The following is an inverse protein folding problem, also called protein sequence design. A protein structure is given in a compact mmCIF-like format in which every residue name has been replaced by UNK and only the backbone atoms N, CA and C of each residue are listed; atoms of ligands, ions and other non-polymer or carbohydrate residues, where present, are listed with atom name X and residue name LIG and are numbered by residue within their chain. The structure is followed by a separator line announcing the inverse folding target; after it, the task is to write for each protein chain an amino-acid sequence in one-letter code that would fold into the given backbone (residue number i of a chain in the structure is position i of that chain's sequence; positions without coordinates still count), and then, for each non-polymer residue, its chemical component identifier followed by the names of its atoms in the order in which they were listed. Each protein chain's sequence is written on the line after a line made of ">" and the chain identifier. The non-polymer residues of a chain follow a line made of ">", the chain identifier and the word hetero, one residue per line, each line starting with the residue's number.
data_IF_791519436054
#
_entry.id   IF_791519436054
#
_cell.length_a   1.000
_cell.length_b   1.000
_cell.length_c   1.000
_cell.angle_alpha   90.00
_cell.angle_beta   90.00
_cell.angle_gamma   90.00
#
_symmetry.space_group_name_H-M   'P 1'
#
loop_
_entity.id
_entity.type
_entity.pdbx_description
1 polymer ?
#
# COMPACT_ATOMS: atom_id res chain seq x y z
N UNK A 1 -16.14 27.62 11.15
CA UNK A 1 -17.18 29.13 11.29
C UNK A 1 -18.00 28.84 12.81
N UNK A 2 -17.43 30.26 13.64
CA UNK A 2 -17.61 30.43 15.31
C UNK A 2 -18.44 31.39 15.64
N UNK A 3 -19.43 30.76 15.86
CA UNK A 3 -20.27 32.20 16.68
C UNK A 3 -20.15 32.02 18.44
N UNK A 4 -21.10 33.34 19.23
CA UNK A 4 -21.34 33.27 20.43
C UNK A 4 -22.89 32.95 20.73
N UNK A 5 -23.10 31.83 21.30
CA UNK A 5 -24.62 31.81 22.13
C UNK A 5 -24.57 31.74 23.64
N UNK A 6 -25.60 32.11 24.09
CA UNK A 6 -25.44 32.63 25.73
C UNK A 6 -23.89 32.65 26.76
N UNK A 7 -23.12 33.32 25.89
CA UNK A 7 -21.79 33.52 26.75
C UNK A 7 -20.85 32.86 26.17
N UNK A 8 -21.12 31.38 25.67
CA UNK A 8 -19.83 30.77 25.29
C UNK A 8 -20.03 30.74 23.52
N UNK A 9 -18.61 30.46 23.35
CA UNK A 9 -18.54 30.00 21.76
C UNK A 9 -18.71 29.09 21.52
N UNK A 10 -19.06 28.59 20.17
CA UNK A 10 -19.95 27.62 19.28
C UNK A 10 -19.09 27.18 18.16
N UNK A 11 -18.76 26.44 17.79
CA UNK A 11 -18.01 26.26 16.53
C UNK A 11 -18.35 25.05 15.83
N UNK A 12 -18.04 25.00 14.30
CA UNK A 12 -19.15 24.27 13.18
C UNK A 12 -17.93 23.79 12.19
N UNK A 13 -17.60 22.74 12.06
CA UNK A 13 -16.43 22.08 11.24
C UNK A 13 -17.43 21.66 10.09
N UNK A 14 -16.68 22.21 8.65
CA UNK A 14 -16.94 21.42 7.34
C UNK A 14 -16.29 21.61 6.59
N UNK A 15 -16.23 20.44 5.95
CA UNK A 15 -15.75 20.51 4.47
C UNK A 15 -15.35 21.31 3.36
N UNK A 16 -16.21 21.51 3.16
CA UNK A 16 -17.11 23.00 2.03
C UNK A 16 -17.81 23.81 2.90
N UNK A 17 -17.44 25.34 2.47
CA UNK A 17 -18.27 26.45 2.81
C UNK A 17 -19.98 26.16 2.29
N UNK A 18 -20.03 25.26 1.51
CA UNK A 18 -21.43 24.87 1.36
C UNK A 18 -22.23 23.69 2.97
N UNK A 19 -21.34 23.22 3.03
CA UNK A 19 -21.52 22.15 4.23
C UNK A 19 -21.42 22.99 5.65
N UNK A 20 -20.85 23.69 5.82
CA UNK A 20 -20.80 24.43 6.50
C UNK A 20 -21.68 25.38 6.79
N UNK A 21 -22.45 26.30 5.72
CA UNK A 21 -23.73 26.86 6.08
C UNK A 21 -24.85 26.00 5.99
N UNK A 22 -25.14 24.84 5.58
CA UNK A 22 -25.98 23.85 5.80
C UNK A 22 -26.25 23.84 7.18
N UNK A 23 -24.98 22.85 7.74
CA UNK A 23 -24.97 22.31 9.31
C UNK A 23 -24.95 23.90 10.54
N UNK A 24 -24.57 24.97 10.10
CA UNK A 24 -24.95 26.00 10.67
C UNK A 24 -26.49 26.53 10.62
N UNK A 25 -27.06 26.12 9.69
CA UNK A 25 -28.41 26.51 9.79
C UNK A 25 -29.07 25.61 10.50
N UNK A 26 -28.51 23.70 10.38
CA UNK A 26 -29.32 23.03 10.77
C UNK A 26 -29.32 23.07 12.17
N UNK A 27 -27.97 23.63 12.70
CA UNK A 27 -28.20 23.62 14.12
C UNK A 27 -28.60 25.19 14.98
N UNK A 28 -28.83 26.17 13.96
CA UNK A 28 -29.50 27.07 14.51
C UNK A 28 -30.73 26.90 14.82
N UNK A 29 -31.60 26.19 13.43
CA UNK A 29 -32.99 25.43 13.53
C UNK A 29 -33.34 24.65 14.76
N UNK A 30 -32.05 24.03 15.17
CA UNK A 30 -32.61 22.94 16.32
C UNK A 30 -32.34 23.51 17.75
N UNK A 31 -32.20 24.86 17.95
CA UNK A 31 -31.57 25.31 19.34
C UNK A 31 -32.89 26.36 19.52
N UNK A 32 -33.78 26.82 18.46
CA UNK A 32 -35.30 27.43 18.73
C UNK A 32 -34.87 28.87 18.98
N UNK A 33 -33.88 29.51 18.36
CA UNK A 33 -33.94 31.25 18.77
C UNK A 33 -35.22 31.93 18.55
N UNK A 34 -35.80 32.52 19.73
CA UNK A 34 -37.09 33.17 19.48
C UNK A 34 -36.79 34.32 18.90
N UNK A 35 -37.07 34.41 17.90
CA UNK A 35 -36.98 35.62 17.03
C UNK A 35 -37.11 35.09 15.21
N UNK A 36 -38.09 35.38 14.71
CA UNK A 36 -38.48 35.37 13.35
C UNK A 36 -37.19 35.21 12.34
N UNK A 37 -37.73 33.82 11.85
CA UNK A 37 -36.84 33.14 10.84
C UNK A 37 -37.72 33.75 9.86
N UNK A 38 -36.53 35.02 9.21
CA UNK A 38 -36.83 35.40 8.01
C UNK A 38 -36.64 34.48 7.50
N UNK A 39 -37.18 33.79 6.27
CA UNK A 39 -36.83 33.07 5.47
C UNK A 39 -35.67 33.45 4.63
N UNK A 40 -34.52 32.42 4.73
CA UNK A 40 -33.28 32.68 4.32
C UNK A 40 -33.73 33.08 3.01
N UNK A 41 -32.93 34.80 2.18
CA UNK A 41 -33.47 34.87 0.98
C UNK A 41 -32.53 33.80 0.32
N UNK A 42 -33.89 32.88 -0.91
CA UNK A 42 -33.05 31.68 -1.61
C UNK A 42 -31.56 32.90 -2.78
N UNK A 43 -30.88 32.63 -1.95
CA UNK A 43 -29.85 32.62 -2.34
C UNK A 43 -29.58 31.98 -3.91
N UNK A 44 -30.97 32.27 -5.21
CA UNK A 44 -30.95 31.97 -6.03
C UNK A 44 -29.68 31.53 -6.56
N UNK A 45 -29.34 29.94 -6.67
CA UNK A 45 -28.29 29.20 -6.96
C UNK A 45 -28.15 29.45 -8.75
N UNK A 46 -26.86 30.19 -9.23
CA UNK A 46 -27.02 30.90 -10.53
C UNK A 46 -27.81 29.83 -11.43
N UNK A 47 -28.64 30.37 -12.33
CA UNK A 47 -29.57 29.53 -13.16
C UNK A 47 -28.07 29.03 -14.21
N UNK A 48 -27.67 27.56 -13.88
CA UNK A 48 -27.03 26.71 -14.84
C UNK A 48 -27.24 27.01 -16.01
N UNK A 49 -27.14 27.63 -16.99
CA UNK A 49 -27.46 27.57 -18.52
C UNK A 49 -27.08 25.70 -18.35
N UNK A 50 -27.48 24.56 -18.50
CA UNK A 50 -27.50 23.50 -18.67
C UNK A 50 -26.68 23.05 -20.08
N UNK A 51 -26.96 23.95 -20.82
CA UNK A 51 -26.28 23.81 -22.22
C UNK A 51 -24.92 23.93 -22.49
N UNK A 52 -24.31 24.60 -21.21
CA UNK A 52 -22.78 25.08 -21.23
C UNK A 52 -22.30 25.01 -19.95
N UNK A 53 -22.29 23.86 -19.20
CA UNK A 53 -21.65 24.51 -17.92
C UNK A 53 -20.09 24.39 -18.08
N UNK A 54 -19.65 25.22 -17.39
CA UNK A 54 -18.04 25.50 -16.76
C UNK A 54 -17.11 23.80 -16.28
N UNK A 55 -15.68 24.26 -17.04
CA UNK A 55 -15.61 23.60 -16.73
C UNK A 55 -15.18 22.72 -15.01
N UNK A 56 -15.10 23.60 -13.65
CA UNK A 56 -15.41 24.04 -12.80
C UNK A 56 -16.91 23.26 -12.17
N UNK A 57 -17.61 23.62 -12.94
CA UNK A 57 -19.02 22.97 -12.58
C UNK A 57 -19.18 21.46 -12.75
N UNK A 58 -18.05 21.25 -13.83
CA UNK A 58 -18.60 19.88 -14.21
C UNK A 58 -17.64 19.45 -13.39
N UNK A 59 -16.41 19.54 -13.05
CA UNK A 59 -15.20 18.99 -12.30
C UNK A 59 -16.22 18.87 -10.88
N UNK A 60 -16.86 20.10 -9.84
CA UNK A 60 -17.53 19.47 -8.98
C UNK A 60 -18.63 18.51 -9.13
N UNK A 61 -19.37 18.50 -10.00
CA UNK A 61 -20.24 17.22 -10.13
C UNK A 61 -19.02 15.61 -10.33
N UNK A 62 -18.67 16.05 -10.88
CA UNK A 62 -17.72 14.68 -11.38
C UNK A 62 -17.08 14.10 -9.62
N UNK A 63 -16.77 15.56 -8.96
CA UNK A 63 -16.21 15.15 -7.86
C UNK A 63 -17.38 14.28 -6.53
N UNK A 64 -18.61 14.99 -6.74
CA UNK A 64 -20.00 14.10 -6.02
C UNK A 64 -20.36 13.35 -6.33
N UNK A 65 -20.42 13.17 -7.49
CA UNK A 65 -21.05 11.32 -8.19
C UNK A 65 -19.77 10.55 -8.22
N UNK A 66 -18.81 11.33 -8.18
CA UNK A 66 -17.59 9.61 -8.09
C UNK A 66 -17.06 9.10 -6.38
N UNK A 67 -17.86 8.49 -5.96
CA UNK A 67 -17.15 7.57 -4.65
C UNK A 67 -15.81 7.36 -4.94
N UNK A 68 -15.25 8.96 -4.46
CA UNK A 68 -13.29 8.72 -4.24
C UNK A 68 -13.36 8.91 -2.51
N UNK A 69 -12.15 7.78 -2.35
CA UNK A 69 -11.65 7.64 -1.00
C UNK A 69 -10.90 9.66 -0.96
N UNK A 70 -11.35 9.66 0.36
CA UNK A 70 -10.98 11.26 1.24
C UNK A 70 -9.50 11.40 0.44
N UNK A 71 -8.30 10.78 0.34
CA UNK A 71 -7.27 11.18 0.18
C UNK A 71 -6.96 11.64 -1.26
N UNK A 72 -7.67 10.44 -2.30
CA UNK A 72 -8.07 10.91 -3.72
C UNK A 72 -8.73 11.92 -4.02
N UNK A 73 -9.96 12.19 -3.10
CA UNK A 73 -11.04 13.35 -3.39
C UNK A 73 -9.70 14.86 -3.26
N UNK A 74 -9.18 14.97 -1.99
CA UNK A 74 -8.05 16.00 -1.49
C UNK A 74 -6.73 16.13 -2.82
N UNK A 75 -6.60 15.33 -3.12
CA UNK A 75 -5.47 15.06 -3.83
C UNK A 75 -6.18 16.07 -5.42
N UNK A 76 -7.32 15.31 -5.91
CA UNK A 76 -7.63 15.97 -7.06
C UNK A 76 -8.10 17.41 -7.02
N UNK A 77 -8.77 17.49 -5.58
CA UNK A 77 -9.33 18.83 -5.47
C UNK A 77 -7.83 20.03 -5.53
N UNK A 78 -6.56 19.44 -4.91
CA UNK A 78 -5.17 20.01 -4.77
C UNK A 78 -4.55 20.57 -6.35
N UNK A 79 -5.04 19.33 -7.20
CA UNK A 79 -4.41 18.96 -8.51
C UNK A 79 -5.47 19.88 -9.34
N UNK A 80 -6.59 20.32 -9.26
CA UNK A 80 -7.62 21.16 -10.25
C UNK A 80 -6.91 22.79 -9.64
N UNK A 81 -7.01 22.91 -8.83
CA UNK A 81 -6.85 24.14 -7.84
C UNK A 81 -4.74 25.01 -8.40
N UNK A 82 -4.11 24.28 -8.49
CA UNK A 82 -2.80 24.47 -8.94
C UNK A 82 -2.81 24.20 -10.38
N UNK A 83 -3.78 23.30 -11.28
CA UNK A 83 -3.50 23.09 -12.45
C UNK A 83 -4.31 23.70 -13.78
N UNK A 84 -5.83 23.58 -12.74
CA UNK A 84 -6.79 24.13 -14.10
C UNK A 84 -7.77 25.35 -13.65
N UNK A 85 -6.87 25.98 -12.39
CA UNK A 85 -7.95 27.20 -12.05
C UNK A 85 -8.04 28.28 -12.97
N UNK A 86 -6.67 28.69 -13.49
CA UNK A 86 -6.47 29.75 -15.14
C UNK A 86 -7.86 29.74 -15.96
N UNK A 87 -8.26 28.34 -15.96
CA UNK A 87 -9.45 28.26 -16.96
C UNK A 87 -10.80 27.21 -16.49
N UNK A 88 -10.81 27.18 -15.47
CA UNK A 88 -12.46 26.79 -14.48
C UNK A 88 -13.32 27.19 -14.64
N UNK A 89 -13.18 28.69 -15.49
CA UNK A 89 -14.79 29.11 -15.97
C UNK A 89 -14.98 29.01 -17.13
N UNK A 90 -14.04 28.59 -17.80
CA UNK A 90 -14.90 28.23 -19.36
C UNK A 90 -15.62 27.22 -19.98
N UNK A 91 -16.35 27.57 -20.71
CA UNK A 91 -17.19 26.00 -20.55
C UNK A 91 -16.65 25.37 -21.35
N UNK A 92 -17.10 23.65 -20.59
CA UNK A 92 -16.28 22.61 -21.35
C UNK A 92 -16.73 22.44 -22.94
N UNK A 93 -17.39 23.23 -23.45
CA UNK A 93 -17.69 22.90 -25.11
C UNK A 93 -16.94 23.90 -25.36
N UNK A 94 -16.16 25.03 -25.13
CA UNK A 94 -15.62 25.83 -26.04
C UNK A 94 -13.95 25.93 -25.42
N UNK A 95 -13.75 25.28 -24.70
CA UNK A 95 -12.62 25.02 -24.01
C UNK A 95 -11.77 24.36 -25.28
N UNK A 96 -10.34 25.03 -25.76
CA UNK A 96 -9.62 24.54 -26.68
C UNK A 96 -8.79 23.39 -26.19
N UNK A 97 -8.26 22.33 -27.34
CA UNK A 97 -7.43 21.47 -26.57
C UNK A 97 -5.90 21.87 -26.24
N UNK A 98 -5.61 22.88 -27.02
CA UNK A 98 -4.63 23.44 -27.13
C UNK A 98 -4.46 24.41 -25.57
N UNK A 99 -5.36 24.89 -25.25
CA UNK A 99 -5.45 25.17 -24.02
C UNK A 99 -4.99 24.19 -22.72
N UNK A 100 -6.01 23.39 -23.00
CA UNK A 100 -5.73 21.97 -21.91
C UNK A 100 -4.32 21.23 -22.04
N UNK A 101 -3.73 21.50 -23.42
CA UNK A 101 -2.38 20.76 -23.44
C UNK A 101 -1.61 22.07 -23.09
N UNK A 102 -1.70 22.74 -23.11
CA UNK A 102 -0.50 23.78 -22.74
C UNK A 102 -0.19 23.81 -21.47
N UNK A 103 -1.38 23.03 -20.45
CA UNK A 103 -1.59 23.10 -18.77
C UNK A 103 -0.63 21.68 -18.19
N UNK A 104 -1.00 20.25 -19.29
CA UNK A 104 -0.69 19.00 -19.14
C UNK A 104 0.57 18.88 -19.89
N UNK A 105 1.20 19.78 -20.69
CA UNK A 105 2.44 19.50 -21.01
C UNK A 105 3.51 20.81 -21.08
N UNK A 106 2.82 21.33 -19.83
CA UNK A 106 3.99 22.20 -19.51
C UNK A 106 5.21 21.81 -19.12
N UNK A 107 6.34 21.69 -19.38
CA UNK A 107 7.85 21.62 -19.42
C UNK A 107 8.25 21.67 -18.03
N UNK A 108 8.07 22.53 -17.43
CA UNK A 108 8.31 22.79 -15.77
C UNK A 108 8.01 21.96 -15.26
N UNK A 109 6.70 21.69 -15.39
CA UNK A 109 6.10 20.69 -14.32
C UNK A 109 7.03 19.13 -14.13
N UNK A 110 7.18 19.02 -13.16
CA UNK A 110 7.41 17.41 -12.50
C UNK A 110 6.37 16.32 -13.73
N UNK A 111 7.39 15.18 -14.06
CA UNK A 111 6.64 13.94 -15.61
C UNK A 111 5.71 13.63 -14.85
N UNK A 112 5.57 13.38 -12.86
CA UNK A 112 4.36 12.83 -12.37
C UNK A 112 3.29 13.98 -12.35
N UNK A 113 3.58 15.14 -12.13
CA UNK A 113 2.33 16.26 -11.74
C UNK A 113 1.56 16.18 -12.99
N UNK A 114 2.49 16.19 -14.02
CA UNK A 114 1.50 16.35 -15.56
C UNK A 114 0.78 15.35 -15.91
N UNK A 115 1.36 13.75 -15.50
CA UNK A 115 0.39 12.82 -15.74
C UNK A 115 -0.71 12.99 -14.67
N UNK A 116 -0.73 13.36 -13.45
CA UNK A 116 -1.88 13.31 -12.63
C UNK A 116 -3.07 14.14 -13.29
N UNK A 117 -2.07 16.16 -13.52
CA UNK A 117 -3.28 16.66 -14.52
C UNK A 117 -4.09 16.14 -15.83
N UNK A 118 -2.97 15.20 -16.68
CA UNK A 118 -3.75 14.48 -17.66
C UNK A 118 -4.84 13.37 -17.04
N UNK A 119 -4.11 12.97 -16.41
CA UNK A 119 -5.49 11.96 -15.34
C UNK A 119 -6.71 12.68 -15.11
N UNK A 120 -6.49 13.67 -14.57
CA UNK A 120 -7.82 14.22 -14.02
C UNK A 120 -8.85 15.07 -15.02
N UNK A 121 -7.82 15.59 -15.57
CA UNK A 121 -8.79 16.33 -16.65
C UNK A 121 -9.48 15.76 -17.93
N UNK A 122 -8.93 14.57 -17.78
CA UNK A 122 -9.44 13.16 -18.76
C UNK A 122 -10.60 12.25 -17.96
N UNK A 123 -10.67 11.90 -16.89
CA UNK A 123 -11.71 11.99 -15.95
C UNK A 123 -13.12 12.91 -16.32
N UNK A 124 -12.71 14.19 -15.51
CA UNK A 124 -13.52 15.37 -16.26
C UNK A 124 -14.14 15.64 -17.22
N UNK A 125 -13.35 15.23 -18.71
CA UNK A 125 -13.95 15.72 -19.90
C UNK A 125 -14.68 14.11 -20.48
N UNK A 126 -13.84 12.91 -19.87
CA UNK A 126 -14.76 11.49 -19.75
C UNK A 126 -16.74 11.72 -19.19
N UNK A 127 -16.47 12.43 -17.83
CA UNK A 127 -17.93 12.71 -17.17
C UNK A 127 -18.86 13.52 -17.89
N UNK A 128 -17.98 14.50 -18.43
CA UNK A 128 -18.88 15.74 -19.11
C UNK A 128 -19.19 14.48 -20.43
N UNK A 129 -18.66 13.82 -20.81
CA UNK A 129 -18.93 12.96 -22.30
C UNK A 129 -20.20 12.35 -21.93
N UNK A 130 -20.36 11.42 -20.76
CA UNK A 130 -21.60 10.94 -19.78
C UNK A 130 -22.66 11.79 -19.39
N UNK A 131 -22.03 13.04 -19.20
CA UNK A 131 -23.53 13.72 -19.09
C UNK A 131 -23.64 14.38 -20.11
N UNK A 132 -23.69 14.35 -21.09
CA UNK A 132 -24.00 14.68 -22.83
C UNK A 132 -24.22 16.55 -22.75
N UNK A 133 -22.32 16.76 -22.03
CA UNK A 133 -22.19 18.60 -21.97
C UNK A 133 -21.42 18.37 -22.59
N UNK A 134 -20.68 17.73 -23.20
CA UNK A 134 -19.93 17.12 -25.03
C UNK A 134 -20.47 16.31 -25.77
N UNK A 135 -20.72 16.18 -27.02
CA UNK A 135 -20.44 15.15 -27.74
C UNK A 135 -19.82 14.74 -28.24
N UNK A 136 -18.39 14.70 -28.50
CA UNK A 136 -16.86 14.61 -28.39
C UNK A 136 -15.70 14.74 -27.14
N UNK A 137 -15.04 13.92 -27.08
CA UNK A 137 -14.16 14.61 -25.81
C UNK A 137 -12.70 14.70 -26.79
N UNK A 138 -12.23 15.83 -26.57
CA UNK A 138 -11.02 16.13 -27.33
C UNK A 138 -9.87 14.96 -26.93
N UNK A 139 -9.17 14.73 -28.18
CA UNK A 139 -8.01 13.34 -28.20
C UNK A 139 -7.27 14.32 -27.43
N UNK A 140 -6.63 14.54 -26.02
CA UNK A 140 -5.23 15.06 -25.49
C UNK A 140 -4.18 14.22 -25.58
N UNK A 141 -3.19 15.32 -26.31
CA UNK A 141 -1.58 14.86 -26.29
C UNK A 141 -1.46 14.24 -24.70
N UNK A 142 -0.87 13.00 -24.73
CA UNK A 142 -0.16 12.40 -23.40
C UNK A 142 1.05 13.06 -22.89
N UNK A 143 1.42 13.44 -21.77
CA UNK A 143 2.23 14.19 -21.61
C UNK A 143 3.35 12.82 -22.19
N UNK A 144 4.82 13.46 -22.00
CA UNK A 144 5.64 12.52 -22.67
C UNK A 144 6.34 12.14 -21.17
N UNK A 145 6.55 11.04 -20.54
CA UNK A 145 6.91 10.44 -19.13
C UNK A 145 7.77 9.72 -19.93
N UNK A 146 9.05 10.16 -20.04
CA UNK A 146 10.40 9.72 -19.65
C UNK A 146 10.29 8.65 -19.12
N UNK A 147 10.10 7.13 -19.19
CA UNK A 147 10.28 6.01 -17.66
C UNK A 147 11.51 6.12 -17.20
N UNK A 148 11.54 7.03 -16.31
CA UNK A 148 13.01 6.88 -15.15
C UNK A 148 13.03 5.64 -15.02
N UNK A 149 11.79 4.80 -15.12
CA UNK A 149 12.22 3.00 -14.61
C UNK A 149 13.48 2.89 -15.70
N UNK A 150 14.04 3.45 -16.74
CA UNK A 150 15.58 3.02 -17.60
C UNK A 150 16.82 3.94 -16.51
N UNK A 151 16.48 4.63 -16.10
CA UNK A 151 17.31 5.28 -14.95
C UNK A 151 17.52 4.35 -13.68
N UNK A 152 16.12 4.18 -13.06
CA UNK A 152 16.10 3.60 -12.05
C UNK A 152 16.61 1.87 -12.24
N UNK A 153 17.14 1.59 -13.21
CA UNK A 153 17.69 0.05 -13.68
C UNK A 153 18.63 0.36 -13.22
N UNK A 154 19.79 1.13 -12.72
CA UNK A 154 21.27 0.72 -12.21
C UNK A 154 20.93 0.94 -10.58
N UNK A 155 19.94 0.88 -10.17
CA UNK A 155 19.39 0.66 -8.83
C UNK A 155 20.29 -0.54 -8.22
N UNK A 156 21.50 -0.13 -7.59
CA UNK A 156 22.56 -0.81 -7.03
C UNK A 156 21.90 -1.93 -5.98
N UNK A 157 21.11 -3.07 -6.36
CA UNK A 157 20.38 -3.74 -5.19
C UNK A 157 21.15 -4.17 -4.28
N UNK A 158 22.30 -4.59 -4.62
CA UNK A 158 23.60 -4.95 -3.59
C UNK A 158 23.70 -3.68 -2.37
N UNK A 159 24.21 -2.78 -2.81
CA UNK A 159 24.05 -1.57 -2.32
C UNK A 159 22.60 -1.22 -1.61
N UNK A 160 21.92 -1.14 -1.81
CA UNK A 160 20.57 -1.17 -1.08
C UNK A 160 20.40 -2.26 -0.15
N UNK A 161 20.33 -3.21 -0.40
CA UNK A 161 20.46 -4.15 0.85
C UNK A 161 21.77 -4.26 1.69
N UNK A 162 23.18 -4.25 1.36
CA UNK A 162 23.79 -3.75 2.43
C UNK A 162 23.32 -2.29 3.21
N UNK A 163 23.11 -1.23 2.82
CA UNK A 163 22.71 0.18 3.42
C UNK A 163 21.86 -0.36 4.19
N UNK A 164 20.62 -1.04 3.81
CA UNK A 164 19.45 -1.51 5.10
C UNK A 164 19.68 -2.36 5.74
N UNK A 165 20.76 -3.57 5.59
CA UNK A 165 21.24 -4.21 6.60
C UNK A 165 22.20 -3.79 7.61
N UNK A 166 22.67 -2.58 6.88
CA UNK A 166 23.37 -1.81 7.95
C UNK A 166 22.23 -0.52 8.86
N UNK A 167 21.58 -0.25 8.24
CA UNK A 167 20.77 0.50 9.08
C UNK A 167 20.31 -0.11 10.62
N UNK A 168 20.01 -1.28 9.81
CA UNK A 168 18.97 -2.59 10.55
C UNK A 168 19.98 -3.02 11.96
N UNK A 169 21.38 -2.84 11.70
CA UNK A 169 22.09 -3.18 13.02
C UNK A 169 22.81 -2.16 13.83
N UNK A 170 22.37 -0.90 13.30
CA UNK A 170 22.61 0.87 13.61
C UNK A 170 21.63 0.43 14.54
N UNK A 171 20.14 0.55 14.31
CA UNK A 171 19.03 0.49 15.02
C UNK A 171 18.92 -0.53 16.09
N UNK A 172 19.12 -1.63 16.28
CA UNK A 172 19.44 -2.58 16.95
C UNK A 172 20.29 -2.37 18.50
N UNK A 173 21.49 -1.77 17.94
CA UNK A 173 22.42 -1.11 18.97
C UNK A 173 21.92 0.17 19.55
N UNK A 174 21.45 0.89 18.70
CA UNK A 174 21.07 2.36 19.14
C UNK A 174 20.31 2.54 20.30
N UNK A 175 20.02 2.96 21.61
CA UNK A 175 19.45 3.27 22.26
C UNK A 175 17.82 3.68 21.85
N UNK A 176 18.74 4.95 21.47
CA UNK A 176 17.59 5.96 21.17
C UNK A 176 16.54 5.29 19.88
N UNK A 177 17.16 4.70 19.27
CA UNK A 177 16.16 4.23 18.15
C UNK A 177 15.95 2.39 17.80
N UNK A 178 16.28 1.77 19.02
CA UNK A 178 16.25 0.37 19.31
C UNK A 178 14.46 0.37 19.38
N UNK A 179 13.57 1.01 19.53
CA UNK A 179 11.80 1.25 19.68
C UNK A 179 11.68 1.02 18.06
N UNK A 180 12.66 0.83 17.06
CA UNK A 180 12.39 0.83 15.60
C UNK A 180 12.35 -0.29 14.98
N UNK A 181 13.49 -1.26 15.62
CA UNK A 181 13.36 -2.58 15.26
C UNK A 181 13.02 -3.30 14.43
N UNK A 182 11.87 -3.80 15.69
CA UNK A 182 10.68 -4.86 14.99
C UNK A 182 10.07 -4.34 13.30
N UNK A 183 10.04 -2.61 13.69
CA UNK A 183 9.24 -2.32 12.52
C UNK A 183 9.69 -2.36 11.28
N UNK A 184 10.83 -2.06 11.47
CA UNK A 184 12.63 -1.84 10.21
C UNK A 184 12.70 -3.50 9.73
N UNK A 185 12.75 -4.18 11.14
CA UNK A 185 12.92 -6.21 10.85
C UNK A 185 11.66 -6.46 9.95
N UNK A 186 10.48 -6.23 10.45
CA UNK A 186 9.15 -6.37 9.70
C UNK A 186 9.02 -6.12 8.32
N UNK A 187 9.83 -4.56 7.86
CA UNK A 187 10.02 -4.19 6.51
C UNK A 187 10.91 -5.15 5.45
N UNK A 188 11.71 -6.13 5.83
CA UNK A 188 11.75 -7.04 5.30
C UNK A 188 11.47 -8.16 4.73
N UNK A 189 10.05 -8.42 5.25
CA UNK A 189 9.10 -9.38 5.01
C UNK A 189 8.45 -8.81 3.51
N UNK A 190 8.89 -7.26 3.12
CA UNK A 190 8.03 -6.88 2.10
C UNK A 190 6.89 -6.20 2.64
N UNK A 191 6.05 -5.93 3.89
CA UNK A 191 4.93 -5.79 4.33
C UNK A 191 5.04 -4.06 4.23
N UNK A 192 3.85 -3.26 4.21
CA UNK A 192 3.59 -1.66 4.04
C UNK A 192 3.91 -1.45 4.99
N UNK A 193 4.22 -0.44 5.16
CA UNK A 193 4.83 0.36 6.57
C UNK A 193 3.15 0.72 7.08
N UNK A 194 1.91 0.71 6.47
CA UNK A 194 0.81 1.20 7.32
C UNK A 194 0.39 0.05 7.69
N UNK A 195 0.30 -1.15 7.09
CA UNK A 195 0.25 -2.63 7.31
C UNK A 195 0.87 -2.79 8.47
N UNK A 196 2.41 -2.73 8.94
CA UNK A 196 3.28 -2.65 10.02
C UNK A 196 2.34 -2.10 11.24
N UNK A 197 2.27 -1.17 10.69
CA UNK A 197 1.80 0.03 12.01
C UNK A 197 -0.11 -0.42 12.55
N UNK A 198 -0.75 -1.22 11.69
CA UNK A 198 -1.64 -1.72 11.97
C UNK A 198 -1.77 -3.48 12.40
N UNK A 199 -0.83 -3.75 12.98
CA UNK A 199 -0.15 -5.03 13.59
C UNK A 199 -1.65 -4.97 14.79
N UNK A 200 -2.61 -5.61 14.94
CA UNK A 200 -2.60 -6.04 16.46
C UNK A 200 -2.16 -7.52 17.04
N UNK A 201 -2.39 -7.78 18.32
CA UNK A 201 -1.89 -9.28 18.83
C UNK A 201 -2.90 -10.37 18.44
N UNK A 202 -3.96 -9.92 17.98
CA UNK A 202 -5.14 -11.10 17.23
C UNK A 202 -5.09 -11.24 16.25
N UNK A 203 -3.27 -10.42 15.22
CA UNK A 203 -3.28 -11.06 14.00
C UNK A 203 -2.00 -11.79 14.16
N UNK A 204 -1.34 -12.38 14.90
CA UNK A 204 -0.58 -13.54 15.64
C UNK A 204 -0.67 -14.65 16.08
N UNK A 205 -1.15 -15.79 15.31
CA UNK A 205 -1.15 -16.99 15.71
C UNK A 205 -0.55 -17.88 15.89
N UNK A 206 -0.13 -18.24 17.63
CA UNK A 206 1.14 -18.61 18.10
C UNK A 206 1.61 -20.05 17.91
N UNK A 207 0.07 -20.91 17.56
CA UNK A 207 -0.14 -22.52 17.24
C UNK A 207 0.89 -22.40 16.15
N UNK A 208 0.57 -21.30 14.94
CA UNK A 208 1.52 -21.94 13.80
C UNK A 208 2.14 -20.81 13.26
N UNK A 209 2.60 -20.25 14.37
CA UNK A 209 3.68 -18.75 13.86
C UNK A 209 3.56 -18.52 12.75
N UNK A 210 2.40 -17.32 12.54
CA UNK A 210 1.63 -16.57 11.28
C UNK A 210 1.12 -15.60 11.59
N UNK A 211 2.03 -14.68 10.87
CA UNK A 211 0.82 -13.04 10.87
C UNK A 211 0.20 -13.02 9.51
N UNK A 212 -1.28 -12.78 10.31
CA UNK A 212 -2.55 -12.13 8.83
C UNK A 212 -2.51 -11.20 8.89
N UNK A 213 -2.42 -11.04 7.77
CA UNK A 213 -2.26 -8.90 7.17
C UNK A 213 -3.66 -8.77 6.83
N UNK A 214 -4.53 -8.20 7.71
CA UNK A 214 -6.17 -7.94 7.35
C UNK A 214 -6.43 -6.48 7.22
N UNK A 215 -5.84 -5.59 8.11
CA UNK A 215 -6.17 -4.41 7.82
C UNK A 215 -4.71 -3.29 7.68
N UNK A 216 -4.85 -1.71 7.19
CA UNK A 216 -3.75 -0.72 7.32
C UNK A 216 -4.03 0.21 7.98
N UNK A 217 -3.08 0.93 8.63
CA UNK A 217 -3.00 2.17 9.52
C UNK A 217 -3.34 3.02 8.31
N UNK A 218 -4.15 4.56 8.37
CA UNK A 218 -3.92 4.94 7.08
C UNK A 218 -3.90 6.49 7.80
N UNK A 219 -3.52 7.51 6.84
CA UNK A 219 -3.68 8.96 7.42
C UNK A 219 -4.88 9.24 8.42
N UNK A 220 -4.30 10.41 8.92
CA UNK A 220 -5.79 10.41 10.36
C UNK A 220 -5.89 8.98 11.47
N UNK A 221 -4.67 8.80 11.01
CA UNK A 221 -4.92 6.95 12.35
C UNK A 221 -5.76 6.54 12.53
N UNK A 222 -6.38 6.25 11.20
CA UNK A 222 -7.73 5.84 11.14
C UNK A 222 -7.25 3.98 10.67
N UNK A 223 -7.93 2.44 11.44
CA UNK A 223 -7.27 1.26 10.92
C UNK A 223 -8.38 1.13 9.65
N UNK A 224 -7.79 0.91 8.31
CA UNK A 224 -9.09 0.16 7.43
C UNK A 224 -9.52 -1.07 7.33
N UNK A 225 -9.95 -1.56 7.26
CA UNK A 225 -9.73 -3.50 6.92
C UNK A 225 -9.74 -3.52 5.39
N UNK A 226 -8.93 -4.53 5.17
CA UNK A 226 -7.86 -4.89 3.93
C UNK A 226 -7.03 -4.57 3.76
N UNK A 227 -6.17 -4.82 2.46
CA UNK A 227 -4.71 -4.18 2.31
C UNK A 227 -5.23 -3.33 0.89
N UNK A 228 -4.74 -2.40 0.25
CA UNK A 228 -4.92 -1.58 -0.65
C UNK A 228 -5.46 -2.21 -1.81
N UNK A 229 -6.76 -1.99 -1.93
CA UNK A 229 -7.78 -2.64 -3.21
C UNK A 229 -8.95 -1.49 -3.27
N UNK A 230 -9.75 -1.93 -4.18
CA UNK A 230 -11.33 -1.59 -4.17
C UNK A 230 -12.26 -1.68 -2.64
N UNK A 231 -12.89 -1.48 -2.17
CA UNK A 231 -13.96 -1.70 -1.39
C UNK A 231 -14.33 -3.26 -1.46
N UNK A 232 -14.34 -3.90 -2.53
CA UNK A 232 -15.51 -4.99 -2.50
C UNK A 232 -14.11 -6.02 -2.63
N UNK A 233 -13.39 -6.37 -2.15
CA UNK A 233 -12.12 -7.08 -2.08
C UNK A 233 -11.04 -6.98 -1.05
N UNK A 234 -11.75 -7.32 0.15
CA UNK A 234 -10.48 -7.39 1.09
C UNK A 234 -9.41 -8.34 1.18
N UNK A 235 -8.40 -8.49 0.69
CA UNK A 235 -7.30 -9.08 0.43
C UNK A 235 -6.80 -9.22 1.94
N UNK A 236 -6.70 -10.33 2.90
CA UNK A 236 -6.33 -10.99 3.72
C UNK A 236 -5.32 -11.77 2.90
N UNK A 237 -4.23 -11.93 3.71
CA UNK A 237 -3.17 -12.80 3.29
C UNK A 237 -2.64 -13.11 4.66
N UNK A 238 -1.86 -14.40 5.16
CA UNK A 238 -1.20 -14.81 5.80
C UNK A 238 0.29 -15.27 6.05
N UNK A 239 0.78 -14.74 6.44
CA UNK A 239 2.65 -15.07 5.90
C UNK A 239 3.21 -15.77 7.62
N UNK A 240 4.04 -16.81 6.70
CA UNK A 240 4.39 -17.42 8.31
C UNK A 240 5.78 -16.45 8.49
N UNK A 241 5.72 -16.42 9.53
CA UNK A 241 7.09 -15.81 10.70
C UNK A 241 7.65 -16.75 10.80
N UNK A 242 9.21 -16.63 10.49
CA UNK A 242 10.37 -17.42 11.14
C UNK A 242 10.43 -16.65 12.47
N UNK A 243 10.85 -18.11 13.27
CA UNK A 243 11.34 -17.67 14.99
C UNK A 243 11.58 -16.51 15.55
N UNK A 244 13.08 -16.48 14.93
CA UNK A 244 13.35 -14.67 15.14
C UNK A 244 12.33 -14.02 14.98
N UNK A 245 11.18 -13.66 14.11
CA UNK A 245 10.43 -12.41 13.88
C UNK A 245 9.57 -12.85 14.90
N UNK A 246 8.91 -14.27 14.78
CA UNK A 246 7.78 -14.01 16.05
C UNK A 246 8.39 -14.00 17.57
N UNK A 247 9.51 -14.35 17.75
CA UNK A 247 9.87 -13.92 19.04
C UNK A 247 10.38 -12.81 19.24
N UNK A 248 10.50 -11.71 18.09
CA UNK A 248 10.56 -10.55 18.29
C UNK A 248 9.35 -9.76 18.85
N UNK A 249 8.30 -10.54 17.41
CA UNK A 249 7.30 -9.96 17.99
C UNK A 249 6.43 -10.07 19.44
N UNK A 250 6.40 -11.45 19.97
CA UNK A 250 5.95 -11.56 21.15
C UNK A 250 6.91 -10.62 22.22
N UNK A 251 7.65 -10.54 22.49
CA UNK A 251 9.36 -10.24 23.09
C UNK A 251 8.97 -8.47 23.17
N UNK A 252 8.21 -7.95 21.96
CA UNK A 252 7.58 -6.42 21.90
C UNK A 252 6.34 -6.36 22.20
N UNK A 253 5.60 -6.92 22.33
CA UNK A 253 4.33 -7.25 22.95
C UNK A 253 4.20 -6.98 24.70
N UNK A 254 5.26 -8.01 25.25
CA UNK A 254 5.26 -8.33 26.71
C UNK A 254 5.98 -7.00 27.23
N UNK A 255 6.50 -6.15 26.35
CA UNK A 255 6.81 -4.55 27.09
C UNK A 255 5.92 -3.75 26.77
N UNK A 256 4.48 -4.06 26.47
CA UNK A 256 3.54 -3.10 26.20
C UNK A 256 2.54 -3.41 27.86
N UNK A 257 2.22 -1.75 28.29
CA UNK A 257 1.08 -2.03 29.38
C UNK A 257 -0.14 -3.14 29.22
N UNK A 258 0.21 -4.20 29.55
CA UNK A 258 -1.48 -5.11 29.73
C UNK A 258 -1.30 -5.91 28.25
N UNK A 259 -0.13 -5.62 27.73
CA UNK A 259 0.30 -6.33 26.40
C UNK A 259 -0.97 -6.00 25.26
N UNK A 260 -1.63 -4.87 25.65
CA UNK A 260 -2.89 -4.73 24.81
C UNK A 260 -2.29 -3.89 23.86
N UNK A 261 -1.00 -2.92 23.88
CA UNK A 261 -1.05 -2.01 22.69
C UNK A 261 -2.14 -0.47 23.00
N UNK A 262 -2.30 0.26 22.12
CA UNK A 262 -3.89 1.01 22.29
C UNK A 262 -3.97 0.91 20.60
N UNK A 263 -5.76 1.75 21.02
CA UNK A 263 -6.42 2.24 20.03
C UNK A 263 -6.21 3.50 19.62
N UNK A 264 -6.12 3.61 18.28
CA UNK A 264 -5.73 4.79 17.24
C UNK A 264 -7.07 5.50 17.32
N UNK A 265 -6.88 6.95 17.98
CA UNK A 265 -7.11 8.13 17.97
C UNK A 265 -7.05 8.97 16.80
N UNK A 266 -8.28 9.19 15.99
CA UNK A 266 -8.53 10.27 15.03
C UNK A 266 -7.84 12.09 15.92
N UNK A 267 -7.60 12.59 14.68
CA UNK A 267 -7.12 13.81 15.05
C UNK A 267 -8.24 14.86 15.61
N UNK A 268 -9.57 14.13 15.47
CA UNK A 268 -10.77 15.03 16.30
C UNK A 268 -11.35 14.34 17.53
N UNK A 269 -10.32 13.53 18.37
CA UNK A 269 -10.97 12.72 18.94
C UNK A 269 -11.61 11.21 18.95
N UNK A 270 -12.31 11.45 17.66
CA UNK A 270 -13.02 10.03 17.58
C UNK A 270 -12.15 8.47 17.01
N UNK A 271 -12.49 7.90 17.86
CA UNK A 271 -12.28 5.97 18.13
C UNK A 271 -13.26 5.56 16.96
N UNK A 272 -12.73 4.60 15.76
CA UNK A 272 -13.26 4.17 14.88
C UNK A 272 -13.68 3.00 15.33
N UNK A 273 -12.60 2.08 15.98
CA UNK A 273 -12.30 1.03 16.00
C UNK A 273 -11.78 0.67 17.53
N UNK A 274 -12.57 -0.87 18.38
CA UNK A 274 -11.59 -0.33 19.67
C UNK A 274 -10.72 -1.72 19.32
N UNK A 275 -9.76 -1.50 18.49
CA UNK A 275 -8.56 -2.41 18.23
C UNK A 275 -7.41 -2.10 18.23
N UNK A 276 -6.46 -2.93 19.22
CA UNK A 276 -5.35 -1.85 19.80
C UNK A 276 -4.05 -2.30 18.72
N UNK A 277 -3.66 -1.94 18.51
CA UNK A 277 -2.12 -1.25 17.65
C UNK A 277 -0.87 -2.17 18.51
N UNK A 278 0.02 -2.61 18.23
CA UNK A 278 1.53 -3.12 19.13
C UNK A 278 2.55 -1.94 19.15
N UNK A 279 2.49 -0.94 18.07
CA UNK A 279 3.50 -0.47 17.67
C UNK A 279 3.04 1.18 18.28
N UNK A 280 3.24 1.61 19.40
CA UNK A 280 3.12 2.52 20.30
C UNK A 280 4.78 3.23 20.85
N UNK A 281 4.33 4.53 20.65
CA UNK A 281 5.97 5.33 21.24
C UNK A 281 5.37 6.61 22.28
N UNK A 282 5.73 6.67 23.87
CA UNK A 282 5.29 7.36 24.76
C UNK A 282 3.69 7.49 24.77
N UNK A 283 3.06 5.98 25.26
CA UNK A 283 1.55 5.86 25.29
C UNK A 283 1.05 6.45 23.98
N UNK A 284 1.62 6.67 22.75
CA UNK A 284 0.60 7.46 21.60
C UNK A 284 0.96 6.39 20.56
N UNK A 285 0.26 5.72 19.73
CA UNK A 285 0.11 5.27 18.50
C UNK A 285 0.92 5.58 17.24
N UNK A 286 1.81 5.03 17.12
CA UNK A 286 2.94 5.31 16.16
C UNK A 286 2.54 5.50 14.89
N UNK A 287 2.21 7.04 13.99
CA UNK A 287 1.79 7.06 12.97
C UNK A 287 2.89 6.85 11.72
N UNK A 288 1.88 7.04 10.82
CA UNK A 288 3.21 7.08 9.26
C UNK A 288 3.77 8.26 9.59
N UNK A 289 3.67 9.16 9.62
CA UNK A 289 4.01 10.69 9.77
C UNK A 289 5.41 10.74 10.33
N UNK A 290 5.41 10.33 12.02
CA UNK A 290 5.81 9.92 12.77
C UNK A 290 7.28 8.75 12.09
N UNK A 291 6.21 7.42 11.90
CA UNK A 291 7.56 6.91 11.28
C UNK A 291 8.80 7.54 9.72
N UNK A 292 7.98 7.98 8.89
CA UNK A 292 8.67 8.83 7.95
C UNK A 292 9.91 9.90 8.38
N UNK A 293 9.61 10.23 9.75
CA UNK A 293 10.12 11.42 10.01
C UNK A 293 11.24 11.03 10.82
N UNK A 294 10.82 10.03 11.85
CA UNK A 294 12.34 8.79 12.49
C UNK A 294 12.96 8.38 11.25
N UNK A 295 12.10 7.64 10.44
CA UNK A 295 13.18 7.18 9.52
C UNK A 295 14.27 8.04 8.74
N UNK A 296 13.96 8.97 8.33
CA UNK A 296 14.76 9.73 7.64
C UNK A 296 15.80 10.20 8.85
N UNK A 297 15.67 10.30 9.92
CA UNK A 297 16.28 11.17 11.10
C UNK A 297 17.09 9.41 11.31
N UNK A 298 17.33 8.29 11.13
CA UNK A 298 17.61 7.02 11.57
C UNK A 298 18.87 7.24 10.38
N UNK A 299 18.55 7.61 9.31
CA UNK A 299 19.38 7.13 8.07
C UNK A 299 20.78 8.18 8.05
N UNK A 300 19.94 9.46 8.44
CA UNK A 300 20.27 10.43 8.80
C UNK A 300 22.07 10.42 9.28
N UNK A 301 21.59 9.99 10.85
CA UNK A 301 21.97 9.49 12.16
C UNK A 301 23.40 8.39 11.45
N UNK A 302 23.04 8.09 10.88
CA UNK A 302 23.32 6.33 10.37
C UNK A 302 24.50 6.72 9.37
N UNK A 303 24.66 7.32 7.98
CA UNK A 303 25.15 7.89 7.45
C UNK A 303 26.46 8.80 7.97
N UNK A 304 25.60 9.64 8.76
CA UNK A 304 26.62 10.43 9.48
C UNK A 304 28.09 10.33 10.19
N UNK A 305 27.59 8.45 11.11
CA UNK A 305 28.56 8.52 12.42
C UNK A 305 28.75 6.94 11.76
N UNK A 306 28.87 6.39 11.17
CA UNK A 306 29.15 5.41 10.11
C UNK A 306 30.06 5.10 9.21
N UNK A 307 29.23 5.93 7.94
CA UNK A 307 29.82 6.68 7.06
C UNK A 307 30.58 7.79 6.90
N UNK A 308 30.99 8.86 7.85
CA UNK A 308 31.00 10.04 7.49
C UNK A 308 30.60 10.71 6.51
N UNK A 309 29.21 10.47 6.24
CA UNK A 309 29.18 10.99 4.76
C UNK A 309 27.46 11.72 5.38
N UNK A 310 26.70 12.50 4.19
CA UNK A 310 25.57 13.31 4.30
C UNK A 310 24.99 12.30 3.99
N UNK A 311 23.17 12.19 4.26
CA UNK A 311 22.16 11.76 3.38
C UNK A 311 21.45 12.59 2.34
N UNK A 312 21.65 12.25 1.22
CA UNK A 312 21.54 12.64 0.10
C UNK A 312 20.12 11.69 -0.65
N UNK A 313 19.56 12.68 -1.14
CA UNK A 313 17.95 12.25 -2.61
C UNK A 313 18.69 10.81 -2.59
N UNK A 314 19.68 10.53 -3.40
CA UNK A 314 20.48 9.44 -3.91
C UNK A 314 20.54 8.15 -2.88
N UNK A 315 21.58 8.38 -1.54
CA UNK A 315 21.18 7.53 -0.69
C UNK A 315 20.23 7.30 0.06
N UNK A 316 19.09 7.97 0.18
CA UNK A 316 18.26 7.90 0.76
C UNK A 316 16.96 6.69 0.08
N UNK A 317 17.17 5.45 1.46
CA UNK A 317 16.12 4.13 1.48
C UNK A 317 14.48 4.78 1.92
N UNK A 318 13.73 5.19 1.05
CA UNK A 318 12.11 5.28 0.90
C UNK A 318 11.96 4.43 1.68
N UNK A 319 11.09 4.33 2.66
CA UNK A 319 10.10 2.90 3.21
C UNK A 319 9.56 2.17 2.46
N UNK A 320 9.25 2.37 1.22
CA UNK A 320 8.50 1.25 0.55
C UNK A 320 9.71 0.51 -0.69
N UNK A 321 11.16 0.90 -0.57
CA UNK A 321 12.57 0.85 -0.78
C UNK A 321 12.61 -0.82 -0.57
N UNK A 322 12.00 -0.88 1.02
CA UNK A 322 12.55 -2.50 1.26
C UNK A 322 11.97 -3.43 0.71
N UNK A 323 10.79 -2.88 0.68
CA UNK A 323 9.52 -3.86 -0.14
C UNK A 323 9.95 -4.37 -1.52
N UNK A 324 10.53 -3.39 -1.88
CA UNK A 324 11.04 -3.02 -3.21
C UNK A 324 12.50 -4.33 -3.81
N UNK A 325 13.37 -4.36 -2.78
CA UNK A 325 14.37 -4.99 -2.41
C UNK A 325 14.04 -6.51 -1.97
N UNK A 326 12.88 -6.70 -1.47
CA UNK A 326 12.58 -8.11 -0.81
C UNK A 326 11.64 -8.98 -1.85
N UNK A 327 10.79 -7.94 -2.88
CA UNK A 327 10.37 -8.33 -4.31
C UNK A 327 11.88 -8.47 -5.53
N UNK A 328 12.74 -8.18 -5.16
CA UNK A 328 13.40 -8.30 -6.33
C UNK A 328 14.74 -9.92 -5.57
N UNK A 329 14.57 -9.68 -4.84
CA UNK A 329 15.29 -11.01 -3.73
C UNK A 329 14.46 -12.20 -4.18
N UNK A 330 13.46 -12.05 -3.76
CA UNK A 330 12.08 -13.52 -4.15
C UNK A 330 12.52 -14.08 -5.53
N UNK A 331 12.48 -12.52 -6.47
CA UNK A 331 12.90 -12.90 -8.01
C UNK A 331 14.06 -13.43 -8.42
N UNK A 332 15.16 -13.08 -7.57
CA UNK A 332 16.58 -13.69 -7.85
C UNK A 332 16.82 -14.82 -6.89
N UNK A 333 16.10 -14.87 -6.49
CA UNK A 333 15.59 -16.75 -5.35
C UNK A 333 14.93 -17.60 -6.32
N UNK A 334 14.61 -17.25 -7.19
CA UNK A 334 13.63 -17.92 -8.15
C UNK A 334 12.19 -18.40 -7.57
N UNK A 335 11.68 -17.27 -6.87
CA UNK A 335 10.60 -17.85 -6.24
C UNK A 335 9.45 -17.64 -7.52
N UNK A 336 8.16 -18.49 -7.75
CA UNK A 336 7.55 -18.02 -8.69
C UNK A 336 6.66 -17.21 -8.13
N UNK A 337 6.40 -16.45 -9.12
CA UNK A 337 5.46 -15.23 -9.22
C UNK A 337 4.51 -15.03 -8.68
N UNK A 338 4.17 -15.80 -8.65
CA UNK A 338 2.30 -15.57 -8.07
C UNK A 338 2.27 -16.09 -6.13
N UNK A 339 3.84 -17.01 -6.12
CA UNK A 339 3.53 -17.00 -4.93
C UNK A 339 4.49 -15.44 -4.04
N UNK A 340 5.39 -14.97 -5.04
CA UNK A 340 5.87 -13.46 -4.32
C UNK A 340 4.57 -12.54 -4.43
N UNK A 341 3.97 -12.41 -5.36
CA UNK A 341 2.67 -11.81 -5.18
C UNK A 341 1.66 -12.13 -4.29
N UNK A 342 1.24 -13.56 -3.57
CA UNK A 342 0.42 -13.90 -2.06
C UNK A 342 1.19 -12.74 -1.44
N UNK A 343 2.57 -13.34 -0.64
CA UNK A 343 3.21 -12.82 0.23
C UNK A 343 3.44 -10.82 0.43
N UNK A 344 3.68 -10.73 -1.07
CA UNK A 344 3.65 -9.36 -1.27
C UNK A 344 2.48 -8.36 -0.74
N UNK A 345 1.31 -9.00 -0.88
CA UNK A 345 -0.23 -8.62 -1.31
C UNK A 345 -0.39 -8.06 -2.60
N UNK A 346 -0.06 -8.21 -3.72
CA UNK A 346 0.08 -7.36 -4.97
C UNK A 346 -1.20 -7.66 -5.40
N UNK A 347 -1.91 -6.50 -6.23
CA UNK A 347 -3.34 -6.95 -7.24
C UNK A 347 -3.49 -7.42 -8.00
N UNK A 348 -1.81 -7.21 -8.94
CA UNK A 348 -1.35 -7.55 -10.57
C UNK A 348 -0.12 -8.13 -10.55
N UNK A 349 0.04 -9.06 -11.46
CA UNK A 349 1.18 -9.43 -11.92
C UNK A 349 2.31 -8.39 -12.15
N UNK A 350 1.64 -7.20 -12.85
CA UNK A 350 2.42 -6.69 -13.30
C UNK A 350 3.19 -5.58 -12.34
N UNK A 351 2.08 -5.12 -10.74
CA UNK A 351 3.08 -4.74 -10.01
C UNK A 351 4.49 -5.78 -9.67
N UNK A 352 4.63 -6.77 -9.46
CA UNK A 352 5.35 -7.46 -9.18
C UNK A 352 6.53 -7.64 -10.11
N UNK A 353 6.26 -7.66 -11.45
CA UNK A 353 7.38 -7.59 -12.52
C UNK A 353 8.04 -6.49 -12.15
N UNK A 354 7.21 -5.07 -12.31
CA UNK A 354 8.65 -4.36 -12.06
C UNK A 354 9.37 -4.00 -11.25
N UNK A 355 9.76 -5.52 -10.09
CA UNK A 355 10.34 -5.73 -9.80
C UNK A 355 11.73 -6.55 -10.22
N UNK A 356 11.29 -7.28 -11.20
CA UNK A 356 12.07 -8.44 -11.51
C UNK A 356 13.52 -7.46 -12.64
N UNK A 357 13.83 -6.73 -12.21
CA UNK A 357 15.23 -5.96 -12.74
C UNK A 357 16.38 -7.01 -12.41
N UNK A 358 16.34 -8.37 -13.09
CA UNK A 358 17.42 -9.54 -13.64
C UNK A 358 18.79 -8.86 -13.95
N UNK A 359 19.35 -8.30 -12.88
CA UNK A 359 20.93 -7.81 -13.42
C UNK A 359 21.64 -9.28 -14.15
N UNK A 360 22.57 -9.05 -15.07
CA UNK A 360 23.70 -9.60 -15.40
C UNK A 360 23.97 -10.94 -14.39
N UNK A 361 24.73 -10.35 -13.25
CA UNK A 361 25.22 -11.24 -12.08
C UNK A 361 24.26 -11.39 -11.57
N UNK A 362 22.78 -11.67 -11.75
CA UNK A 362 21.60 -12.39 -10.67
C UNK A 362 21.46 -13.84 -12.53
N UNK A 363 21.77 -13.11 -13.11
CA UNK A 363 21.67 -14.21 -14.23
C UNK A 363 22.68 -15.22 -14.22
N UNK A 364 24.20 -14.64 -14.11
CA UNK A 364 25.14 -15.82 -13.92
C UNK A 364 24.95 -16.84 -12.71
N UNK A 365 24.53 -16.38 -11.68
CA UNK A 365 24.47 -16.78 -10.45
C UNK A 365 23.14 -18.23 -10.77
N UNK A 366 21.88 -17.26 -11.18
CA UNK A 366 21.04 -18.47 -10.96
C UNK A 366 21.53 -20.05 -11.89
N UNK A 367 22.21 -19.27 -13.57
CA UNK A 367 22.55 -20.41 -14.08
C UNK A 367 24.09 -21.31 -13.49
N UNK A 368 24.62 -20.85 -12.53
CA UNK A 368 25.79 -21.40 -11.68
C UNK A 368 24.72 -22.33 -10.69
N UNK A 369 23.51 -21.59 -10.06
CA UNK A 369 22.81 -22.92 -9.39
C UNK A 369 22.29 -23.56 -9.76
N UNK A 370 21.50 -23.53 -11.14
CA UNK A 370 21.25 -24.46 -11.81
C UNK A 370 22.27 -25.69 -12.59
N UNK A 371 23.39 -25.29 -12.55
CA UNK A 371 24.78 -26.42 -12.81
C UNK A 371 24.80 -26.97 -11.72
N UNK A 372 24.98 -26.02 -10.64
CA UNK A 372 25.18 -26.93 -9.11
C UNK A 372 24.29 -27.79 -8.74
N UNK A 373 23.21 -27.64 -9.09
CA UNK A 373 21.50 -28.19 -8.66
C UNK A 373 21.39 -29.48 -9.99
N UNK A 374 22.42 -29.37 -10.96
CA UNK A 374 22.09 -30.15 -11.65
C UNK A 374 23.17 -30.87 -11.96
N UNK A 375 24.22 -31.24 -10.79
CA UNK A 375 25.63 -32.29 -11.07
C UNK A 375 25.38 -32.89 -10.59
N UNK A 376 25.62 -34.30 -10.75
CA UNK A 376 25.73 -35.91 -10.91
C UNK A 376 25.28 -36.45 -9.73
N UNK A 377 25.41 -35.45 -8.29
CA UNK A 377 25.29 -36.42 -7.07
C UNK A 377 23.85 -36.27 -6.63
N UNK A 378 22.97 -35.26 -7.31
CA UNK A 378 21.61 -34.54 -7.37
C UNK A 378 20.73 -35.50 -8.00
N UNK A 379 21.29 -35.98 -9.09
CA UNK A 379 20.58 -36.82 -10.02
C UNK A 379 20.57 -38.06 -9.30
N UNK A 380 21.84 -38.90 -9.21
CA UNK A 380 22.01 -40.11 -8.86
C UNK A 380 21.54 -40.26 -7.62
N UNK A 381 21.00 -38.96 -6.80
CA UNK A 381 19.95 -39.22 -5.99
C UNK A 381 18.59 -39.39 -5.96
N UNK A 382 18.25 -38.83 -7.31
CA UNK A 382 17.19 -38.58 -7.57
C UNK A 382 16.78 -40.06 -8.35
N UNK A 383 17.76 -40.37 -8.91
CA UNK A 383 17.52 -41.67 -9.93
C UNK A 383 17.40 -42.83 -8.58
N UNK A 384 18.40 -43.25 -7.63
CA UNK A 384 18.41 -44.09 -6.69
C UNK A 384 16.91 -43.91 -5.90
N UNK A 385 16.36 -42.72 -5.32
CA UNK A 385 15.17 -42.69 -5.19
C UNK A 385 14.20 -43.30 -5.94
N UNK A 386 14.15 -42.82 -7.09
CA UNK A 386 12.76 -43.25 -8.23
C UNK A 386 13.49 -44.53 -8.61
N UNK A 387 14.30 -44.85 -8.42
CA UNK A 387 14.67 -46.53 -8.60
C UNK A 387 13.88 -47.72 -7.33
N UNK A 388 14.43 -47.03 -6.15
CA UNK A 388 13.66 -47.68 -4.79
C UNK A 388 12.20 -47.60 -4.49
N UNK A 389 11.59 -46.82 -5.30
CA UNK A 389 10.25 -46.59 -5.79
C UNK A 389 9.96 -47.63 -6.18
N UNK A 390 10.47 -47.64 -7.82
CA UNK A 390 9.93 -48.58 -8.57
C UNK A 390 10.11 -49.91 -8.19
N UNK A 391 11.21 -50.63 -7.40
CA UNK A 391 11.39 -52.20 -7.09
C UNK A 391 10.40 -52.07 -5.60
N UNK A 392 9.99 -51.41 -4.79
CA UNK A 392 8.92 -51.31 -4.32
C UNK A 392 7.61 -51.50 -4.51
N UNK A 393 7.30 -51.02 -5.87
CA UNK A 393 5.92 -51.35 -6.63
C UNK A 393 6.05 -52.82 -7.15
N UNK A 394 7.35 -53.22 -8.11
CA UNK A 394 7.16 -54.44 -8.35
C UNK A 394 7.23 -55.44 -7.61
N UNK A 395 7.46 -54.87 -5.78
CA UNK A 395 7.43 -56.21 -4.86
C UNK A 395 6.29 -56.20 -4.30
N UNK A 396 5.25 -55.10 -4.29
CA UNK A 396 3.98 -55.43 -3.82
C UNK A 396 3.19 -56.11 -5.13
N UNK A 397 3.06 -55.70 -6.76
CA UNK A 397 2.49 -56.32 -7.57
C UNK A 397 3.08 -57.86 -7.98
N UNK A 398 3.67 -58.61 -7.28
CA UNK A 398 3.86 -60.20 -7.68
C UNK A 398 2.94 -60.52 -6.95
N UNK A 399 2.05 -61.68 -7.75
CA UNK A 399 1.18 -62.49 -7.09
C UNK A 399 1.28 -63.57 -6.66
N UNK A 400 1.15 -63.04 -5.11
CA UNK A 400 1.13 -64.71 -4.24
C UNK A 400 0.15 -65.54 -5.18
N UNK A 401 1.25 -66.24 -5.79
CA UNK A 401 0.47 -67.71 -6.39
C UNK A 401 0.91 -68.65 -5.39
N UNK A 402 -0.10 -69.18 -4.60
CA UNK A 402 -0.45 -70.71 -4.49
C UNK A 402 0.73 -71.56 -4.95
N UNK A 403 0.47 -71.96 -3.72
CA UNK A 403 0.95 -73.78 -3.35
C UNK A 403 -0.27 -74.20 -2.30
N UNK A 404 -1.02 -74.47 -3.10
CA UNK A 404 -2.01 -75.54 -2.20
C UNK A 404 -2.21 -76.52 -3.55
N UNK A 405 -2.62 -77.91 -2.87
CA UNK A 405 -2.79 -79.26 -3.47
C UNK A 405 -1.63 -79.90 -3.68
N UNK A 406 -1.51 -80.82 -3.56
CA UNK A 406 -1.43 -82.61 -3.12
C UNK A 406 -0.52 -83.65 -2.65
N UNK A 407 -1.00 -83.91 -1.58
CA UNK A 407 -1.97 -84.77 -1.42
C UNK A 407 -1.37 -86.21 -1.41
N UNK A 408 -1.91 -87.03 0.05
CA UNK A 408 -2.12 -88.32 0.04
C UNK A 408 -0.96 -89.60 -0.89
N UNK A 409 -0.58 -90.40 0.03
CA UNK A 409 -0.96 -91.80 0.21
C UNK A 409 0.13 -92.80 -0.01
N UNK A 410 -0.01 -93.20 0.80
CA UNK A 410 0.42 -95.13 1.33
C UNK A 410 2.08 -95.39 1.57
N UNK A 411 2.07 -95.65 2.34
CA UNK A 411 1.78 -96.88 3.09
C UNK A 411 3.39 -97.31 3.97
N UNK A 412 3.10 -98.08 5.04
CA UNK A 412 3.47 -99.26 5.58
C UNK A 412 4.74 -99.36 5.39
N UNK A 413 5.57 -99.24 6.53
CA UNK A 413 6.18 -100.92 7.35
C UNK A 413 7.09 -100.24 8.33
#
# INVERSE_FOLDING_TARGET
>A
MKWKQAGTWRYVYAYTRADLNNKHLKRVAEIGVDGIIKPARRVNKPRVNKNSPSLKMVFNEYLEHTQLANKTYTQRVREWNNGFKSIENQSVKTVSRETIERIILDKTLPPSTAFHYSSLINAVLNYALKRDYIKVKPALLKPHYENKTEIKNNINIEQYVNDFRGIMRYVEKNEKYQHMYPIIKLMTLGLRIGEILAITREQISDANMTLTINKTLINNNTLKAGTKGRADTYKTRTIPLPMDYYTMLINHIDTLDDNAGLTPVRRDGTIINNEHVIFIKNKHVMTYSYFNWIWHRIQRDYFNEIWNNKLTDDNYLKPHTARHITASLMAYDGIPLSMAQTILGHMSAQMTQHYTHITSNMQRKTIERFINDTNVQTMNNIVDLTMKTKNKKEKINKPKNANANNSNAREQL
#
